data_IF_055075466425
#
_entry.id   IF_055075466425
#
_cell.length_a   1.000
_cell.length_b   1.000
_cell.length_c   1.000
_cell.angle_alpha   90.00
_cell.angle_beta   90.00
_cell.angle_gamma   90.00
#
_symmetry.space_group_name_H-M   'P 1'
#
loop_
_entity.id
_entity.type
_entity.pdbx_description
1 polymer ?
#
# COMPACT_ATOMS: atom_id res chain seq x y z
N UNK A 1 12.55 -6.04 18.31
CA UNK A 1 11.97 -5.52 17.19
C UNK A 1 12.54 -5.38 16.27
N UNK A 2 12.76 -6.19 14.79
CA UNK A 2 13.65 -5.97 13.56
C UNK A 2 12.79 -4.92 12.90
N UNK A 3 14.10 -3.50 12.75
CA UNK A 3 14.25 -2.48 12.23
C UNK A 3 12.91 -2.46 11.10
N UNK A 4 12.90 -3.72 10.26
CA UNK A 4 12.18 -4.02 8.91
C UNK A 4 10.24 -3.97 9.41
N UNK A 5 9.96 -4.06 10.67
CA UNK A 5 9.12 -4.43 10.73
C UNK A 5 8.36 -2.96 10.76
N UNK A 6 9.47 -1.84 11.55
CA UNK A 6 8.62 -0.67 11.74
C UNK A 6 8.30 0.22 10.00
N UNK A 7 8.71 -0.36 9.00
CA UNK A 7 7.92 0.08 7.55
C UNK A 7 6.46 -0.86 7.82
N UNK A 8 6.06 -1.45 7.93
CA UNK A 8 4.66 -1.44 8.93
C UNK A 8 3.86 -0.66 9.52
N UNK A 9 4.46 0.23 9.91
CA UNK A 9 3.57 1.47 11.05
C UNK A 9 3.72 2.38 9.73
N UNK A 10 4.50 2.31 9.06
CA UNK A 10 4.32 3.82 7.45
C UNK A 10 3.00 3.52 7.15
N UNK A 11 2.87 2.77 6.21
CA UNK A 11 1.30 2.47 6.05
C UNK A 11 -0.01 2.61 6.80
N UNK A 12 0.03 2.36 7.81
CA UNK A 12 -0.45 2.40 9.33
C UNK A 12 -0.55 3.82 9.74
N UNK A 13 0.56 4.78 9.96
CA UNK A 13 0.80 5.79 10.57
C UNK A 13 0.42 6.70 9.39
N UNK A 14 0.19 6.97 8.41
CA UNK A 14 -0.12 7.63 7.04
C UNK A 14 -2.29 7.44 7.10
N UNK A 15 -2.55 6.07 7.21
CA UNK A 15 -3.84 6.02 7.04
C UNK A 15 -4.44 6.76 8.25
N UNK A 16 -3.90 6.69 9.64
CA UNK A 16 -4.00 7.16 10.89
C UNK A 16 -4.17 9.24 10.58
N UNK A 17 -2.91 9.47 10.15
CA UNK A 17 -2.85 11.04 9.62
C UNK A 17 -3.85 11.39 8.56
N UNK A 18 -4.28 10.62 7.90
CA UNK A 18 -5.17 11.03 6.91
C UNK A 18 -6.65 10.96 7.15
N UNK A 19 -7.23 10.16 8.36
CA UNK A 19 -8.27 9.99 9.33
C UNK A 19 -8.35 11.03 9.56
N UNK A 20 -7.45 11.44 10.80
CA UNK A 20 -6.70 12.86 11.65
C UNK A 20 -7.43 14.13 10.42
N UNK A 21 -6.56 13.93 9.71
CA UNK A 21 -6.60 15.32 8.51
C UNK A 21 -8.31 15.76 8.31
N UNK A 22 -8.94 14.53 7.97
CA UNK A 22 -9.93 14.58 7.41
C UNK A 22 -11.28 14.76 8.39
N UNK A 23 -10.91 14.34 10.07
CA UNK A 23 -11.55 14.56 10.99
C UNK A 23 -11.45 16.48 11.36
N UNK A 24 -10.46 16.72 10.80
CA UNK A 24 -10.18 18.38 11.58
C UNK A 24 -10.51 19.32 10.07
N UNK A 25 -11.40 19.02 9.05
CA UNK A 25 -11.84 19.97 8.28
C UNK A 25 -10.81 20.73 7.53
N UNK A 26 -9.22 20.30 7.87
CA UNK A 26 -7.83 21.60 7.47
C UNK A 26 -8.43 21.71 5.60
N UNK A 27 -8.04 23.23 5.43
CA UNK A 27 -8.22 23.83 4.10
C UNK A 27 -6.77 22.99 3.75
N UNK A 28 -6.73 23.11 2.22
CA UNK A 28 -5.56 22.43 1.34
C UNK A 28 -5.45 20.54 1.72
N UNK A 29 -5.98 20.18 2.79
CA UNK A 29 -6.11 19.00 3.13
C UNK A 29 -5.81 17.70 1.77
N UNK A 30 -6.70 17.81 1.10
CA UNK A 30 -6.72 16.72 -0.13
C UNK A 30 -5.46 16.95 -1.06
N UNK A 31 -4.31 18.17 -1.07
CA UNK A 31 -3.48 18.69 -1.51
C UNK A 31 -2.11 18.05 -0.71
N UNK A 32 -2.05 18.53 0.55
CA UNK A 32 -1.18 18.07 1.17
C UNK A 32 -1.52 16.41 0.86
N UNK A 33 -2.48 15.50 1.26
CA UNK A 33 -2.35 13.87 1.41
C UNK A 33 -1.94 13.97 -0.08
N UNK A 34 -2.19 14.18 -1.18
CA UNK A 34 -1.89 13.22 -2.57
C UNK A 34 -0.54 13.57 -2.48
N UNK A 35 0.61 14.89 -2.30
CA UNK A 35 1.69 15.41 -2.54
C UNK A 35 2.56 14.09 -1.36
N UNK A 36 2.33 14.14 -0.07
CA UNK A 36 3.04 12.99 1.12
C UNK A 36 2.14 11.25 0.33
N UNK A 37 1.45 11.25 -0.30
CA UNK A 37 1.43 10.34 -0.63
C UNK A 37 2.36 9.64 -1.61
N UNK A 38 2.18 10.90 -2.62
CA UNK A 38 3.36 10.23 -3.87
C UNK A 38 4.42 10.42 -3.33
N UNK A 39 5.17 10.86 -2.24
CA UNK A 39 6.64 10.62 -1.90
C UNK A 39 6.45 9.56 -0.88
N UNK A 40 5.77 8.97 -0.60
CA UNK A 40 5.61 8.26 0.37
C UNK A 40 5.49 6.88 -0.52
N UNK A 41 4.96 6.64 -1.61
CA UNK A 41 5.22 5.61 -2.59
C UNK A 41 6.22 5.52 -3.36
N UNK A 42 7.09 6.55 -3.44
CA UNK A 42 8.41 6.65 -3.88
C UNK A 42 9.32 6.11 -2.89
N UNK A 43 9.42 6.55 -1.53
CA UNK A 43 10.08 6.04 -0.54
C UNK A 43 9.71 4.35 -0.22
N UNK A 44 8.48 4.10 -0.53
CA UNK A 44 7.70 2.59 -0.17
C UNK A 44 8.71 1.59 -1.29
N UNK A 45 8.32 1.88 -2.68
CA UNK A 45 9.14 1.37 -3.74
C UNK A 45 10.78 0.61 -3.24
N UNK A 46 11.37 1.89 -2.90
CA UNK A 46 13.20 1.87 -2.87
C UNK A 46 13.14 1.19 -1.66
N UNK A 47 12.01 1.08 -0.46
CA UNK A 47 12.23 0.71 0.94
C UNK A 47 12.36 -1.01 0.49
N UNK A 48 10.94 -1.44 -0.29
CA UNK A 48 10.31 -2.70 -0.76
C UNK A 48 12.01 -3.44 -1.38
N UNK A 49 12.39 -2.50 -2.65
CA UNK A 49 13.68 -2.55 -2.91
C UNK A 49 14.73 -3.47 -1.43
N UNK A 50 15.02 -3.02 -0.76
CA UNK A 50 16.39 -2.86 -0.17
C UNK A 50 15.60 -3.86 0.50
N UNK A 51 14.43 -3.97 1.31
CA UNK A 51 14.31 -4.86 2.06
C UNK A 51 13.79 -6.57 1.59
N UNK A 52 13.59 -6.79 0.48
CA UNK A 52 13.95 -7.63 0.08
C UNK A 52 15.26 -8.38 -0.27
N UNK A 53 15.48 -8.03 -1.07
CA UNK A 53 17.51 -7.60 -1.53
C UNK A 53 17.63 -8.34 -0.29
N UNK A 54 17.59 -8.38 1.18
CA UNK A 54 18.37 -8.78 2.33
C UNK A 54 17.58 -10.23 2.24
N UNK A 55 16.78 -10.76 1.67
CA UNK A 55 15.93 -12.07 1.64
C UNK A 55 16.15 -13.09 0.34
N UNK A 56 17.46 -12.53 -0.24
CA UNK A 56 17.48 -13.50 -1.48
C UNK A 56 16.65 -13.34 -2.77
N UNK A 57 15.34 -12.81 -2.55
CA UNK A 57 14.24 -12.82 -3.38
C UNK A 57 14.59 -12.74 -4.85
N UNK A 58 14.34 -13.43 -5.86
CA UNK A 58 14.58 -13.08 -6.93
C UNK A 58 13.93 -11.42 -7.71
N UNK A 59 15.38 -10.99 -7.89
CA UNK A 59 15.43 -9.16 -8.55
C UNK A 59 13.71 -8.90 -8.82
N UNK A 60 13.33 -9.35 -9.97
CA UNK A 60 12.10 -9.56 -10.87
C UNK A 60 10.45 -9.10 -9.77
N UNK A 61 10.70 -10.44 -8.85
CA UNK A 61 9.70 -10.19 -8.15
C UNK A 61 9.76 -9.04 -7.04
N UNK A 62 10.73 -8.71 -6.37
CA UNK A 62 11.14 -7.61 -5.79
C UNK A 62 10.71 -6.34 -5.97
N UNK A 63 10.80 -6.13 -7.79
CA UNK A 63 10.55 -4.81 -8.85
C UNK A 63 8.77 -5.14 -8.31
N UNK A 64 8.18 -6.18 -8.84
CA UNK A 64 6.96 -6.61 -8.81
C UNK A 64 6.35 -5.93 -7.77
N UNK A 65 6.81 -6.92 -6.38
CA UNK A 65 6.28 -6.45 -5.43
C UNK A 65 6.38 -5.02 -4.78
N UNK A 66 7.35 -4.20 -4.98
CA UNK A 66 7.43 -2.75 -4.67
C UNK A 66 6.64 -2.10 -5.42
N UNK A 67 6.28 -2.21 -7.07
CA UNK A 67 5.46 -1.75 -8.02
C UNK A 67 3.74 -1.65 -7.12
N UNK A 68 3.50 -3.10 -6.73
CA UNK A 68 2.38 -3.34 -6.65
C UNK A 68 1.86 -2.65 -4.73
N UNK A 69 2.41 -2.44 -4.21
CA UNK A 69 2.58 -2.01 -2.59
C UNK A 69 2.57 -0.38 -3.24
N UNK A 70 3.24 0.15 -4.08
CA UNK A 70 3.50 1.62 -3.95
C UNK A 70 2.46 2.18 -5.12
N UNK A 71 1.74 1.02 -5.96
CA UNK A 71 0.22 1.28 -6.21
C UNK A 71 -0.60 1.50 -5.51
N UNK A 72 -0.57 0.91 -4.71
CA UNK A 72 -1.76 0.35 -3.17
C UNK A 72 -1.71 1.98 -2.42
N UNK A 73 -0.51 2.35 -2.28
CA UNK A 73 -0.44 3.47 -1.34
C UNK A 73 -1.14 4.65 -2.36
N UNK A 74 -0.65 4.90 -3.40
CA UNK A 74 -1.56 5.95 -4.37
C UNK A 74 -3.32 5.39 -4.37
N UNK A 75 -3.13 4.33 -4.71
CA UNK A 75 -4.80 4.02 -4.62
C UNK A 75 -5.87 4.05 -3.20
N UNK A 76 -5.15 3.70 -2.02
CA UNK A 76 -5.86 4.46 -1.07
C UNK A 76 -5.78 6.00 -0.61
N UNK A 77 -5.06 6.64 -1.54
CA UNK A 77 -4.60 7.89 -0.80
C UNK A 77 -5.53 8.91 -2.10
N UNK A 78 -5.79 8.37 -3.37
CA UNK A 78 -7.18 9.02 -3.82
C UNK A 78 -8.19 8.46 -3.57
N UNK A 79 -8.62 7.33 -2.94
CA UNK A 79 -9.58 6.93 -2.52
C UNK A 79 -9.60 7.81 -0.85
N UNK A 80 -8.92 7.97 -0.33
CA UNK A 80 -9.14 8.98 0.61
C UNK A 80 -9.67 10.31 0.51
N UNK A 81 -8.54 10.89 -0.51
CA UNK A 81 -8.82 12.18 -1.02
C UNK A 81 -10.12 12.54 -1.80
N UNK A 82 -10.95 11.73 -2.40
CA UNK A 82 -11.98 11.73 -3.13
C UNK A 82 -11.96 12.57 -4.42
N UNK A 83 -10.81 11.85 -4.81
CA UNK A 83 -10.79 12.55 -6.59
C UNK A 83 -11.37 11.59 -7.37
N UNK A 84 -11.96 12.19 -8.64
CA UNK A 84 -13.12 12.21 -9.45
C UNK A 84 -12.69 10.42 -10.01
N UNK A 85 -11.74 9.75 -10.22
CA UNK A 85 -11.18 8.35 -10.61
C UNK A 85 -11.09 7.68 -9.39
N UNK A 86 -11.29 7.66 -8.37
CA UNK A 86 -10.67 7.01 -7.15
C UNK A 86 -11.49 5.04 -6.80
N UNK A 87 -12.52 5.03 -7.78
CA UNK A 87 -12.91 4.19 -8.21
C UNK A 87 -11.71 3.02 -8.59
N UNK A 88 -11.28 3.28 -9.84
CA UNK A 88 -10.40 2.98 -10.73
C UNK A 88 -9.41 2.86 -10.14
N UNK A 89 -8.86 3.44 -9.65
CA UNK A 89 -7.42 2.96 -8.65
C UNK A 89 -7.46 2.08 -7.91
N UNK A 90 -8.52 2.22 -6.93
CA UNK A 90 -8.80 0.83 -6.02
C UNK A 90 -8.55 -0.26 -6.92
N UNK A 91 -9.80 -0.24 -8.05
CA UNK A 91 -9.80 -1.90 -8.62
C UNK A 91 -8.44 -2.18 -9.12
N UNK A 92 -7.62 -0.91 -9.81
CA UNK A 92 -6.17 -1.53 -10.27
C UNK A 92 -5.61 -1.59 -9.26
N UNK A 93 -5.47 -0.95 -8.29
CA UNK A 93 -4.35 -1.72 -7.10
C UNK A 93 -4.22 -2.92 -6.35
N UNK A 94 -5.81 -3.15 -6.18
CA UNK A 94 -6.25 -4.54 -5.87
C UNK A 94 -6.19 -6.01 -7.25
N UNK A 95 -5.81 -5.28 -8.21
CA UNK A 95 -5.38 -6.16 -9.20
C UNK A 95 -3.77 -6.57 -9.35
N UNK A 96 -3.24 -5.28 -9.26
CA UNK A 96 -2.22 -5.44 -8.72
C UNK A 96 -0.98 -5.80 -7.23
N UNK A 97 -1.83 -5.99 -7.03
CA UNK A 97 -1.93 -6.87 -5.59
C UNK A 97 -1.79 -8.22 -5.66
N UNK A 98 -2.99 -8.33 -6.32
CA UNK A 98 -3.16 -9.89 -6.76
C UNK A 98 -1.90 -10.66 -7.10
N UNK A 99 -0.83 -9.91 -8.04
CA UNK A 99 0.38 -10.41 -8.76
C UNK A 99 1.19 -11.23 -7.68
N UNK A 100 2.01 -10.32 -6.49
CA UNK A 100 2.92 -10.33 -5.59
C UNK A 100 2.05 -11.63 -4.70
N UNK A 101 0.48 -11.89 -4.24
CA UNK A 101 -0.25 -12.46 -3.48
C UNK A 101 -0.28 -14.01 -4.09
N UNK A 102 -0.19 -13.81 -5.55
CA UNK A 102 -0.55 -15.40 -6.07
C UNK A 102 1.42 -15.98 -6.19
N UNK A 103 1.94 -15.18 -6.29
CA UNK A 103 3.52 -15.40 -6.54
C UNK A 103 4.33 -15.79 -5.27
N UNK A 104 3.43 -15.07 -3.98
CA UNK A 104 4.07 -15.64 -2.61
C UNK A 104 2.88 -16.65 -2.06
N UNK A 105 2.14 -16.97 -2.81
CA UNK A 105 1.48 -18.59 -2.35
C UNK A 105 2.26 -19.57 -2.86
N UNK A 106 2.77 -19.61 -4.17
CA UNK A 106 3.28 -20.44 -5.10
C UNK A 106 4.56 -20.86 -4.24
N UNK A 107 4.96 -19.75 -3.68
CA UNK A 107 6.52 -19.72 -2.68
C UNK A 107 6.28 -19.80 -1.29
N UNK A 108 4.95 -19.92 -1.04
CA UNK A 108 4.60 -19.89 0.48
C UNK A 108 5.97 -21.09 1.65
N UNK A 109 6.83 -22.16 0.74
CA UNK A 109 7.35 -22.55 2.02
C UNK A 109 8.83 -21.87 1.78
N UNK A 110 9.11 -21.03 1.29
CA UNK A 110 10.30 -19.75 1.58
C UNK A 110 9.89 -18.68 2.25
N UNK A 111 10.25 -18.44 3.41
CA UNK A 111 10.36 -18.04 4.91
C UNK A 111 10.38 -16.39 3.99
N UNK A 112 11.09 -15.82 3.22
CA UNK A 112 10.84 -14.96 2.57
C UNK A 112 9.39 -14.04 1.81
N UNK A 113 9.29 -15.38 1.30
CA UNK A 113 8.03 -15.00 0.50
C UNK A 113 7.14 -14.89 1.43
N UNK A 114 6.84 -15.28 2.98
CA UNK A 114 5.52 -14.94 3.75
C UNK A 114 5.58 -13.66 4.21
N UNK A 115 6.69 -13.06 3.90
CA UNK A 115 6.53 -11.54 4.47
C UNK A 115 5.68 -10.59 3.11
N UNK A 116 6.13 -10.96 2.13
CA UNK A 116 5.48 -10.67 1.02
C UNK A 116 3.94 -11.14 0.72
N UNK A 117 3.37 -11.96 1.25
CA UNK A 117 2.33 -12.53 1.14
C UNK A 117 1.46 -11.69 2.48
N UNK A 118 2.27 -11.62 3.70
CA UNK A 118 1.58 -11.02 4.89
C UNK A 118 0.97 -9.34 4.52
N UNK A 119 1.81 -9.12 3.40
CA UNK A 119 1.88 -7.62 2.98
C UNK A 119 1.40 -7.55 2.11
N UNK A 120 1.06 -8.39 1.35
CA UNK A 120 -0.23 -8.10 0.33
C UNK A 120 -1.63 -8.45 0.64
N UNK A 121 -1.87 -8.92 1.98
CA UNK A 121 -3.24 -9.46 2.51
C UNK A 121 -3.20 -8.21 3.05
N UNK A 122 -2.33 -7.36 4.60
CA UNK A 122 -2.52 -6.13 4.77
C UNK A 122 -3.16 -5.19 3.95
N UNK A 123 -2.94 -5.34 2.63
CA UNK A 123 -3.13 -3.72 1.79
C UNK A 123 -4.81 -4.22 1.08
N UNK A 124 -4.69 -5.46 0.80
CA UNK A 124 -5.74 -6.12 0.44
C UNK A 124 -6.94 -5.30 1.17
N UNK A 125 -7.21 -5.82 2.33
CA UNK A 125 -7.76 -6.01 3.46
C UNK A 125 -8.02 -4.45 3.81
N UNK A 126 -6.65 -3.58 4.10
CA UNK A 126 -7.03 -2.10 3.94
C UNK A 126 -7.72 -1.44 2.78
N UNK A 127 -7.16 -1.83 1.68
CA UNK A 127 -8.17 -1.15 0.42
C UNK A 127 -9.65 -1.27 0.03
N UNK A 128 -9.77 -2.55 0.69
CA UNK A 128 -10.71 -3.34 0.71
C UNK A 128 -12.02 -2.15 1.27
N UNK A 129 -11.44 -1.96 2.50
CA UNK A 129 -12.21 -1.54 3.77
C UNK A 129 -12.54 -0.17 3.15
N UNK A 130 -11.13 0.68 2.78
CA UNK A 130 -11.67 1.73 2.62
C UNK A 130 -12.90 2.11 1.02
N UNK A 131 -12.60 1.16 0.29
CA UNK A 131 -13.41 1.12 -0.89
C UNK A 131 -14.65 0.69 -0.73
N UNK A 132 -15.13 -0.11 0.50
CA UNK A 132 -16.48 -1.14 1.15
C UNK A 132 -17.22 0.30 1.57
N UNK A 133 -16.21 0.96 2.59
CA UNK A 133 -16.95 2.48 3.54
C UNK A 133 -16.84 3.03 2.78
N UNK A 134 -16.80 3.24 1.36
CA UNK A 134 -17.29 4.53 0.66
C UNK A 134 -18.07 4.03 -0.37
N UNK A 135 -18.31 3.14 -0.87
CA UNK A 135 -19.21 2.43 -1.84
C UNK A 135 -20.75 2.50 -1.22
N UNK A 136 -20.77 2.33 0.37
CA UNK A 136 -21.97 2.15 1.37
C UNK A 136 -22.23 3.10 1.63
N UNK A 137 -21.15 4.57 2.03
CA UNK A 137 -21.67 5.83 3.06
C UNK A 137 -20.82 6.80 2.31
N UNK A 138 -20.14 6.59 1.15
CA UNK A 138 -20.06 7.85 0.40
C UNK A 138 -20.99 8.42 -0.94
#
# INVERSE_FOLDING_TARGET
MNKKQLLEFIPLTIFLIAEICRCLHLPYSSMVMVLCGFLLSCLYFAAALWLYAAYAIHPMNRIIAGFSFSTAIVALMFSLSNWQFWRVYSILGLLLLGVPLVISLFNYKNIAYKQILYRSIFFIVLLSSVFGYKSFWG
#
